data_IF_387563386239
#
_entry.id   IF_387563386239
#
_cell.length_a   1.000
_cell.length_b   1.000
_cell.length_c   1.000
_cell.angle_alpha   90.00
_cell.angle_beta   90.00
_cell.angle_gamma   90.00
#
_symmetry.space_group_name_H-M   'P 1'
#
loop_
_entity.id
_entity.type
_entity.pdbx_description
1 polymer ?
#
# COMPACT_ATOMS: atom_id res chain seq x y z
N UNK A 1 -8.10 -22.76 -20.56
CA UNK A 1 -6.84 -22.53 -19.74
C UNK A 1 -7.34 -21.67 -18.66
N UNK A 2 -6.92 -22.22 -17.27
CA UNK A 2 -7.33 -21.41 -16.17
C UNK A 2 -6.27 -21.09 -16.03
N UNK A 3 -6.25 -19.51 -15.31
CA UNK A 3 -4.64 -19.05 -14.72
C UNK A 3 -4.75 -19.06 -13.63
N UNK A 4 -3.98 -19.74 -12.59
CA UNK A 4 -4.51 -19.95 -11.10
C UNK A 4 -3.33 -18.51 -10.83
N UNK A 5 -3.72 -18.05 -10.09
CA UNK A 5 -2.81 -17.33 -9.52
C UNK A 5 -2.41 -17.79 -7.72
N UNK A 6 -1.30 -17.77 -7.78
CA UNK A 6 -0.85 -17.73 -6.17
C UNK A 6 -1.90 -17.14 -4.93
N UNK A 7 -2.44 -17.75 -3.98
CA UNK A 7 -2.76 -17.30 -3.19
C UNK A 7 -1.45 -16.35 -2.38
N UNK A 8 -1.63 -15.00 -1.93
CA UNK A 8 -0.85 -14.23 -1.19
C UNK A 8 -1.43 -14.85 0.00
N UNK A 9 -0.23 -15.52 1.03
CA UNK A 9 -0.35 -15.89 1.85
C UNK A 9 0.08 -14.80 3.25
N UNK A 10 -1.31 -14.12 3.74
CA UNK A 10 -1.33 -13.01 4.58
C UNK A 10 -0.63 -13.70 5.99
N UNK A 11 -0.74 -14.98 5.63
CA UNK A 11 0.35 -15.84 7.16
C UNK A 11 1.38 -15.59 7.99
N UNK A 12 1.71 -14.19 7.21
CA UNK A 12 3.02 -13.46 8.09
C UNK A 12 2.71 -12.14 8.56
N UNK A 13 1.49 -11.84 8.68
CA UNK A 13 1.27 -10.33 9.51
C UNK A 13 1.11 -10.41 10.68
N UNK A 14 2.17 -9.90 11.20
CA UNK A 14 1.96 -9.67 12.66
C UNK A 14 0.38 -9.04 13.07
N UNK A 15 -0.40 -9.58 14.02
CA UNK A 15 -1.88 -9.22 14.23
C UNK A 15 -1.69 -7.56 14.61
N UNK A 16 -2.72 -7.26 13.99
CA UNK A 16 -3.04 -5.79 13.90
C UNK A 16 -3.00 -5.31 15.68
N UNK A 17 -1.80 -4.65 15.94
CA UNK A 17 -1.69 -4.33 17.35
C UNK A 17 -2.53 -3.21 17.61
N UNK A 18 -3.79 -3.15 18.48
CA UNK A 18 -4.35 -1.48 18.63
C UNK A 18 -3.24 -0.85 19.69
N UNK A 19 -2.48 -0.03 19.39
CA UNK A 19 -1.66 0.70 20.35
C UNK A 19 -2.34 1.30 21.47
N UNK A 20 -3.40 2.02 21.32
CA UNK A 20 -4.10 2.64 22.08
C UNK A 20 -4.51 1.54 23.58
N UNK A 21 -4.47 0.58 22.76
CA UNK A 21 -5.28 -0.52 23.76
C UNK A 21 -4.28 -0.76 24.98
N UNK A 22 -3.02 -1.16 24.20
CA UNK A 22 -1.39 -1.50 24.78
C UNK A 22 -0.99 -0.24 25.77
N UNK A 23 -1.42 0.62 25.23
CA UNK A 23 -1.19 1.81 26.00
C UNK A 23 -1.69 2.26 27.08
N UNK A 24 -3.35 1.77 27.40
CA UNK A 24 -4.22 2.28 28.26
C UNK A 24 -4.26 1.25 28.89
N UNK A 25 -4.10 -0.03 28.57
CA UNK A 25 -3.66 -1.35 30.18
C UNK A 25 -2.60 -1.09 30.88
N UNK A 26 -1.35 -0.17 30.32
CA UNK A 26 -0.22 0.06 31.59
C UNK A 26 -0.90 1.37 32.10
N UNK A 27 -2.16 2.07 32.82
CA UNK A 27 -2.38 3.04 33.01
C UNK A 27 -2.18 3.06 34.81
N UNK A 28 -1.00 3.90 35.24
CA UNK A 28 -1.50 3.68 36.89
C UNK A 28 -2.79 4.62 37.13
N UNK A 29 -3.35 4.23 38.19
CA UNK A 29 -4.46 5.10 38.86
C UNK A 29 -3.88 6.48 39.31
N UNK A 30 -3.05 6.85 39.46
CA UNK A 30 -2.41 8.49 39.16
C UNK A 30 -2.62 9.22 38.13
N UNK A 31 -2.33 8.81 36.87
CA UNK A 31 -2.57 9.04 35.13
C UNK A 31 -3.67 8.83 35.00
N UNK A 32 -4.65 8.08 35.62
CA UNK A 32 -5.89 8.02 35.81
C UNK A 32 -7.07 8.97 35.55
N UNK A 33 -6.66 9.61 37.38
CA UNK A 33 -7.15 10.80 37.95
C UNK A 33 -6.97 11.96 37.62
N UNK A 34 -5.00 12.22 36.75
CA UNK A 34 -4.69 13.45 36.70
C UNK A 34 -5.21 13.60 34.93
N UNK A 35 -5.62 12.53 34.03
CA UNK A 35 -6.76 12.50 32.67
C UNK A 35 -8.08 12.99 32.78
N UNK A 36 -8.80 12.77 33.84
CA UNK A 36 -9.83 12.81 34.27
C UNK A 36 -10.36 14.58 35.34
N UNK A 37 -9.37 14.92 35.89
CA UNK A 37 -9.01 16.30 35.92
C UNK A 37 -8.65 16.97 34.96
N UNK A 38 -7.87 17.14 33.91
CA UNK A 38 -7.25 17.83 33.16
C UNK A 38 -8.09 18.00 32.12
N UNK A 39 -8.97 16.87 31.85
CA UNK A 39 -9.93 17.02 30.57
C UNK A 39 -11.06 17.72 31.10
N UNK A 40 -11.22 17.78 32.98
CA UNK A 40 -12.51 18.84 33.51
C UNK A 40 -11.88 20.14 32.92
N UNK A 41 -10.56 20.30 33.66
CA UNK A 41 -10.23 22.02 33.34
C UNK A 41 -9.94 22.23 32.35
N UNK A 42 -9.92 21.13 30.75
CA UNK A 42 -10.21 22.11 29.84
C UNK A 42 -11.43 22.41 29.33
N UNK A 43 -12.18 22.03 29.85
CA UNK A 43 -13.53 22.39 29.37
C UNK A 43 -14.74 23.39 29.86
N UNK A 44 -15.19 23.89 28.47
CA UNK A 44 -16.02 25.08 28.22
C UNK A 44 -16.66 25.31 29.55
N UNK A 45 -17.37 24.03 30.26
CA UNK A 45 -18.64 23.67 31.28
C UNK A 45 -17.78 24.38 32.69
N UNK A 46 -16.60 24.08 32.90
CA UNK A 46 -16.07 24.17 33.86
C UNK A 46 -15.65 25.98 34.05
N UNK A 47 -15.30 26.42 33.16
CA UNK A 47 -14.66 27.58 32.99
C UNK A 47 -16.10 28.08 33.57
N UNK A 48 -16.90 28.33 32.86
CA UNK A 48 -18.39 29.11 33.41
C UNK A 48 -18.74 28.44 34.99
N UNK A 49 -19.05 27.22 34.95
CA UNK A 49 -19.20 26.90 36.48
C UNK A 49 -18.14 27.71 37.42
N UNK A 50 -16.73 27.93 37.64
CA UNK A 50 -15.87 28.59 38.50
C UNK A 50 -16.19 29.91 38.43
N UNK A 51 -16.71 30.61 36.85
CA UNK A 51 -16.59 32.14 37.10
C UNK A 51 -18.11 32.54 37.68
N UNK A 52 -19.08 31.95 37.62
CA UNK A 52 -20.02 31.75 38.71
C UNK A 52 -19.67 32.02 39.99
N UNK A 53 -19.36 30.47 40.29
CA UNK A 53 -18.78 30.63 41.89
C UNK A 53 -17.83 32.25 42.28
N UNK A 54 -17.03 32.29 41.87
CA UNK A 54 -16.23 33.67 41.54
C UNK A 54 -17.15 34.90 41.52
N UNK A 55 -18.04 34.94 40.58
CA UNK A 55 -18.82 35.93 41.03
C UNK A 55 -20.17 35.88 42.69
N UNK A 56 -20.53 34.68 42.45
CA UNK A 56 -20.96 34.51 43.79
C UNK A 56 -20.32 34.77 45.21
N UNK A 57 -19.29 34.37 45.47
CA UNK A 57 -18.15 35.03 46.92
C UNK A 57 -17.88 35.98 46.03
N UNK A 58 -17.71 37.28 45.57
CA UNK A 58 -17.79 38.28 45.74
C UNK A 58 -18.59 39.13 45.99
N UNK A 59 -20.14 38.28 45.19
CA UNK A 59 -21.17 39.40 45.75
C UNK A 59 -21.67 39.34 47.31
N UNK A 60 -21.70 37.78 47.93
CA UNK A 60 -21.96 37.44 48.76
C UNK A 60 -21.15 38.13 49.72
N UNK A 61 -19.78 37.95 50.03
CA UNK A 61 -19.06 39.05 50.69
C UNK A 61 -19.01 40.53 50.75
N UNK A 62 -20.01 41.21 49.30
CA UNK A 62 -19.86 42.52 49.47
C UNK A 62 -21.25 43.15 49.67
N UNK A 63 -22.62 41.84 49.77
CA UNK A 63 -23.85 42.29 50.58
C UNK A 63 -23.20 42.00 51.75
N UNK A 64 -22.20 40.83 52.40
CA UNK A 64 -22.23 41.05 53.83
C UNK A 64 -21.70 42.24 54.45
N UNK A 65 -21.04 42.84 53.82
CA UNK A 65 -20.05 44.25 53.93
C UNK A 65 -20.76 45.34 54.83
N UNK A 66 -22.07 45.28 54.65
CA UNK A 66 -23.46 46.03 54.94
C UNK A 66 -23.62 45.84 56.84
N UNK A 67 -22.89 44.41 57.05
CA UNK A 67 -23.37 43.79 58.50
C UNK A 67 -22.12 43.45 59.03
N UNK A 68 -21.56 42.51 58.42
CA UNK A 68 -20.08 42.22 58.66
C UNK A 68 -19.70 41.05 57.44
N UNK A 69 -18.41 41.49 57.21
CA UNK A 69 -17.82 40.86 55.71
C UNK A 69 -16.75 39.43 56.24
N UNK A 70 -17.34 38.37 55.59
CA UNK A 70 -16.60 37.34 56.31
C UNK A 70 -15.07 37.14 55.46
N UNK A 71 -14.65 37.54 54.25
CA UNK A 71 -13.52 38.10 53.32
C UNK A 71 -13.70 38.80 52.96
N UNK A 72 -13.43 40.42 53.77
CA UNK A 72 -13.47 41.63 53.40
C UNK A 72 -12.25 42.09 52.20
N UNK A 73 -12.39 42.67 51.37
CA UNK A 73 -11.51 43.63 49.99
C UNK A 73 -10.18 43.67 50.69
N UNK A 74 -9.32 42.70 50.19
CA UNK A 74 -8.78 42.23 48.69
C UNK A 74 -8.66 40.95 49.06
N UNK A 75 -9.76 40.02 49.37
CA UNK A 75 -10.43 38.76 49.21
C UNK A 75 -9.25 37.42 49.40
N UNK A 76 -8.77 37.90 50.84
CA UNK A 76 -7.15 36.92 51.37
C UNK A 76 -7.40 35.75 51.08
N UNK A 77 -9.03 35.09 51.52
CA UNK A 77 -9.14 33.61 51.47
C UNK A 77 -9.39 33.00 49.60
N UNK A 78 -10.62 33.61 49.61
CA UNK A 78 -10.33 33.51 47.62
C UNK A 78 -9.06 33.78 47.25
N UNK A 79 -7.66 34.44 46.88
CA UNK A 79 -6.80 34.16 46.59
C UNK A 79 -5.98 33.06 47.04
N UNK A 80 -5.87 32.96 48.53
CA UNK A 80 -5.08 32.00 48.78
C UNK A 80 -6.13 30.71 48.43
N UNK A 81 -7.26 30.20 48.30
CA UNK A 81 -7.97 28.80 47.41
C UNK A 81 -7.41 29.21 46.07
N UNK A 82 -7.43 30.09 45.38
CA UNK A 82 -7.12 30.25 43.81
C UNK A 82 -5.45 30.00 43.63
N UNK A 83 -4.84 30.24 44.71
CA UNK A 83 -3.32 29.94 44.28
C UNK A 83 -3.12 28.59 44.71
N UNK A 84 -3.66 28.06 45.47
CA UNK A 84 -3.53 26.30 45.97
C UNK A 84 -3.98 25.75 44.86
N UNK A 85 -5.26 25.84 44.05
CA UNK A 85 -6.08 25.43 43.00
C UNK A 85 -4.77 25.74 41.83
N UNK A 86 -4.14 26.58 41.54
CA UNK A 86 -3.62 26.76 40.25
C UNK A 86 -2.64 26.06 40.65
N UNK A 87 -1.73 25.62 41.65
CA UNK A 87 -0.50 24.83 42.39
C UNK A 87 -0.76 23.66 41.82
N UNK A 88 -1.86 23.21 41.95
CA UNK A 88 -1.97 21.71 41.98
C UNK A 88 -2.64 21.29 39.87
N UNK A 89 -3.38 22.53 39.42
CA UNK A 89 -3.53 22.37 38.04
C UNK A 89 -2.27 21.71 37.45
N UNK A 90 -1.20 22.59 37.63
CA UNK A 90 0.14 22.31 36.35
C UNK A 90 0.37 20.83 36.61
N UNK A 91 0.72 20.55 37.66
CA UNK A 91 1.32 19.29 37.80
C UNK A 91 0.18 18.11 37.17
N UNK A 92 -1.46 18.30 37.13
CA UNK A 92 -1.91 17.14 36.73
C UNK A 92 -1.72 17.58 35.28
N UNK A 93 -1.97 18.62 34.57
CA UNK A 93 -2.01 19.25 33.18
C UNK A 93 -0.61 18.52 32.60
N UNK A 94 0.52 18.48 33.40
CA UNK A 94 1.63 18.06 32.67
C UNK A 94 1.70 16.58 32.74
N UNK A 95 1.31 15.71 34.02
CA UNK A 95 0.90 14.11 33.96
C UNK A 95 -0.08 13.92 32.66
N UNK A 96 -0.90 14.37 32.40
CA UNK A 96 -1.87 14.25 31.67
C UNK A 96 -1.36 14.95 30.40
N UNK A 97 -0.39 15.91 29.97
CA UNK A 97 0.30 15.72 28.32
C UNK A 97 1.72 14.86 28.68
N UNK A 98 2.12 14.72 29.64
CA UNK A 98 3.84 13.45 29.53
C UNK A 98 2.77 11.99 28.71
N UNK A 99 1.61 11.63 28.99
CA UNK A 99 0.91 10.33 28.55
C UNK A 99 0.79 10.74 27.22
N UNK A 100 0.12 11.73 26.98
CA UNK A 100 -0.76 12.06 25.91
C UNK A 100 0.45 12.09 24.70
N UNK A 101 1.68 12.41 25.13
CA UNK A 101 3.00 12.57 24.29
C UNK A 101 3.51 10.78 24.36
N UNK A 102 3.36 9.86 25.50
CA UNK A 102 3.65 9.06 25.20
C UNK A 102 2.85 8.08 24.36
N UNK A 103 1.90 8.04 24.30
CA UNK A 103 0.57 7.60 23.20
C UNK A 103 0.67 7.94 21.86
N UNK A 104 0.95 9.51 21.42
CA UNK A 104 1.55 9.71 20.27
C UNK A 104 2.76 9.23 19.93
N UNK A 105 3.87 8.87 20.49
CA UNK A 105 5.23 8.39 20.41
C UNK A 105 4.90 6.69 19.70
N UNK A 106 3.59 6.18 20.86
CA UNK A 106 3.85 5.08 20.50
C UNK A 106 2.98 4.79 18.98
N UNK A 107 2.00 5.49 18.59
CA UNK A 107 1.32 5.35 17.48
C UNK A 107 1.90 6.21 16.48
N UNK A 108 3.40 6.92 16.69
CA UNK A 108 3.93 7.48 15.58
C UNK A 108 5.04 6.16 15.11
N UNK A 109 5.37 5.46 16.34
CA UNK A 109 6.32 3.92 15.98
C UNK A 109 5.95 3.26 15.04
N UNK A 110 4.78 2.98 15.40
CA UNK A 110 3.63 1.41 14.68
C UNK A 110 3.40 2.19 13.53
N UNK A 111 3.10 3.66 13.31
CA UNK A 111 3.29 4.14 11.88
C UNK A 111 3.91 3.74 10.80
N UNK A 112 5.36 4.20 11.63
CA UNK A 112 6.96 4.26 10.88
C UNK A 112 6.83 2.49 10.78
N UNK A 113 6.90 1.33 11.35
CA UNK A 113 6.52 0.09 11.33
C UNK A 113 5.79 -0.12 9.96
N UNK A 114 4.04 0.67 10.16
CA UNK A 114 3.37 0.26 8.94
C UNK A 114 3.86 0.69 7.72
N UNK A 115 4.82 2.06 7.51
CA UNK A 115 5.13 2.44 6.09
C UNK A 115 6.30 1.70 5.66
N UNK A 116 7.32 1.29 6.68
CA UNK A 116 8.59 0.36 6.16
C UNK A 116 7.72 -0.82 5.86
N UNK A 117 6.64 -1.52 6.20
CA UNK A 117 6.56 -2.67 5.97
C UNK A 117 5.78 -2.72 4.62
N UNK A 118 4.88 -1.15 4.32
CA UNK A 118 4.60 -1.05 2.90
C UNK A 118 5.63 -0.84 1.66
N UNK A 119 6.50 -0.24 2.04
CA UNK A 119 7.67 0.59 1.27
C UNK A 119 7.73 -1.10 0.71
N UNK A 120 8.25 -2.33 1.57
CA UNK A 120 8.79 -3.38 1.18
C UNK A 120 8.03 -3.88 0.30
N UNK A 121 6.75 -4.27 0.60
CA UNK A 121 5.69 -5.41 -0.08
C UNK A 121 5.97 -4.63 -1.42
N UNK A 122 5.45 -3.16 -1.12
CA UNK A 122 5.92 -2.31 -3.03
C UNK A 122 7.09 -3.02 -3.92
N UNK A 123 8.32 -2.78 -2.85
CA UNK A 123 9.58 -3.16 -3.36
C UNK A 123 9.12 -5.01 -4.55
N UNK A 124 8.41 -5.72 -3.52
CA UNK A 124 8.21 -7.12 -3.62
C UNK A 124 7.34 -6.72 -4.41
N UNK A 125 6.70 -6.36 -5.04
CA UNK A 125 5.53 -6.00 -6.33
C UNK A 125 6.41 -5.29 -6.98
N UNK A 126 7.40 -4.59 -7.53
CA UNK A 126 7.79 -4.09 -8.50
C UNK A 126 8.95 -4.92 -8.94
N UNK A 127 9.53 -6.09 -7.91
CA UNK A 127 10.21 -7.36 -8.42
C UNK A 127 9.80 -7.77 -9.42
N UNK A 128 8.50 -8.37 -9.10
CA UNK A 128 8.13 -9.26 -9.68
C UNK A 128 7.50 -8.80 -11.04
N UNK A 129 7.01 -7.00 -11.27
CA UNK A 129 6.36 -6.77 -11.97
C UNK A 129 7.79 -6.72 -13.52
N UNK A 130 8.81 -6.60 -12.91
CA UNK A 130 10.20 -5.98 -13.57
C UNK A 130 10.57 -8.11 -14.29
N UNK A 131 10.20 -9.16 -13.17
CA UNK A 131 10.17 -10.65 -13.31
C UNK A 131 8.99 -10.83 -14.82
N UNK A 132 8.43 -10.58 -14.43
CA UNK A 132 7.02 -10.94 -15.69
C UNK A 132 7.57 -9.62 -17.07
N UNK A 133 8.07 -8.68 -16.77
CA UNK A 133 8.27 -7.98 -18.45
C UNK A 133 9.25 -8.40 -18.97
N UNK A 134 10.22 -9.26 -18.36
CA UNK A 134 11.79 -9.82 -18.73
C UNK A 134 10.90 -11.35 -19.71
N UNK A 135 10.36 -11.88 -19.17
CA UNK A 135 9.48 -12.91 -19.30
C UNK A 135 8.52 -12.61 -20.67
N UNK A 136 7.77 -11.38 -20.66
CA UNK A 136 7.01 -10.80 -21.46
C UNK A 136 7.60 -10.40 -23.44
N UNK A 137 9.10 -9.87 -22.73
CA UNK A 137 9.89 -10.19 -23.79
C UNK A 137 10.68 -11.16 -24.18
N UNK A 138 10.92 -12.35 -23.57
CA UNK A 138 11.38 -13.51 -24.11
C UNK A 138 10.01 -14.05 -24.91
N UNK A 139 9.11 -14.03 -24.53
CA UNK A 139 8.03 -14.78 -25.21
C UNK A 139 7.85 -13.57 -26.53
N UNK A 140 7.92 -12.29 -26.90
CA UNK A 140 8.01 -11.32 -27.53
C UNK A 140 8.95 -12.20 -28.93
N UNK A 141 10.35 -12.02 -28.41
CA UNK A 141 11.35 -12.53 -28.80
C UNK A 141 10.92 -13.91 -29.29
N UNK A 142 10.69 -15.30 -28.84
CA UNK A 142 10.34 -16.28 -29.59
C UNK A 142 8.95 -16.35 -30.16
N UNK A 143 8.43 -15.34 -30.56
CA UNK A 143 7.23 -15.17 -31.77
C UNK A 143 8.02 -14.23 -32.66
N UNK A 144 8.97 -13.96 -32.54
CA UNK A 144 9.62 -12.86 -33.74
C UNK A 144 10.63 -14.23 -34.20
N UNK A 145 10.71 -15.55 -33.59
CA UNK A 145 11.83 -16.06 -34.23
C UNK A 145 11.34 -17.07 -35.26
N UNK A 146 10.06 -17.45 -34.65
CA UNK A 146 8.89 -18.33 -35.00
C UNK A 146 8.13 -17.79 -36.49
N UNK A 147 8.16 -16.53 -36.25
CA UNK A 147 8.00 -15.90 -37.46
C UNK A 147 8.95 -16.02 -38.66
N UNK A 148 10.05 -15.86 -38.38
CA UNK A 148 11.07 -15.75 -39.74
C UNK A 148 11.18 -17.32 -39.81
N UNK A 149 11.20 -18.38 -38.63
CA UNK A 149 11.28 -19.71 -39.46
C UNK A 149 10.16 -20.25 -40.09
N UNK A 150 8.72 -19.99 -40.20
CA UNK A 150 7.77 -19.60 -40.59
C UNK A 150 7.89 -18.69 -42.20
N UNK A 151 8.02 -18.03 -42.33
CA UNK A 151 8.51 -17.53 -43.56
C UNK A 151 10.26 -18.08 -44.76
N UNK A 152 11.07 -18.97 -43.41
CA UNK A 152 12.18 -19.63 -44.42
C UNK A 152 11.69 -21.06 -44.73
N UNK A 153 10.37 -21.46 -43.71
CA UNK A 153 9.77 -23.08 -44.24
C UNK A 153 9.23 -22.60 -45.55
N UNK A 154 8.22 -21.47 -45.83
CA UNK A 154 7.37 -21.22 -47.11
C UNK A 154 8.27 -20.83 -48.12
N UNK A 155 9.81 -20.29 -48.00
CA UNK A 155 10.82 -20.13 -48.81
C UNK A 155 11.27 -21.43 -49.16
N UNK A 156 11.38 -22.42 -48.29
CA UNK A 156 11.78 -23.45 -48.69
C UNK A 156 11.32 -24.43 -49.36
N UNK A 157 9.48 -24.52 -48.24
CA UNK A 157 8.69 -25.11 -49.97
C UNK A 157 8.10 -24.30 -51.21
N UNK A 158 8.20 -23.60 -51.49
CA UNK A 158 8.15 -22.89 -52.59
C UNK A 158 9.60 -23.33 -53.61
N UNK A 159 10.86 -23.46 -53.11
CA UNK A 159 11.49 -23.80 -53.89
C UNK A 159 11.69 -25.39 -54.22
N UNK A 160 11.52 -26.33 -53.68
CA UNK A 160 10.76 -27.85 -53.79
C UNK A 160 9.85 -27.68 -54.49
N UNK A 161 8.68 -27.21 -54.48
CA UNK A 161 7.59 -27.38 -55.61
C UNK A 161 8.48 -26.98 -56.79
N UNK A 162 9.00 -25.60 -56.95
CA UNK A 162 9.74 -24.85 -58.42
C UNK A 162 10.66 -25.93 -59.43
N UNK A 163 11.59 -26.72 -58.10
CA UNK A 163 12.55 -27.99 -58.60
C UNK A 163 11.53 -29.29 -59.11
N UNK A 164 10.45 -29.34 -58.21
CA UNK A 164 10.39 -30.55 -58.96
C UNK A 164 8.97 -30.05 -60.22
N UNK A 165 8.43 -29.31 -60.22
CA UNK A 165 8.06 -28.66 -60.75
C UNK A 165 9.18 -28.94 -62.53
N UNK A 166 10.13 -28.20 -62.40
CA UNK A 166 11.16 -28.73 -63.58
C UNK A 166 11.54 -29.27 -63.73
N UNK A 167 11.82 -30.76 -62.64
CA UNK A 167 11.97 -32.16 -62.79
C UNK A 167 11.17 -32.44 -63.83
N UNK A 168 9.71 -32.52 -63.21
CA UNK A 168 8.83 -32.86 -64.10
C UNK A 168 8.65 -32.49 -65.74
N UNK A 169 9.15 -30.99 -65.76
CA UNK A 169 9.08 -30.40 -67.37
C UNK A 169 10.47 -31.35 -68.03
N UNK A 170 11.05 -31.80 -67.36
CA UNK A 170 12.31 -32.02 -67.85
C UNK A 170 12.50 -33.89 -68.24
N UNK A 171 11.37 -34.75 -67.34
CA UNK A 171 11.03 -35.97 -67.43
C UNK A 171 10.16 -36.03 -68.70
N UNK A 172 9.33 -34.98 -68.93
CA UNK A 172 8.24 -34.96 -70.02
C UNK A 172 8.87 -34.76 -71.17
N UNK A 173 9.81 -34.02 -71.50
CA UNK A 173 11.11 -33.97 -72.58
C UNK A 173 11.57 -35.01 -72.99
N UNK A 174 12.97 -35.54 -71.63
CA UNK A 174 12.82 -36.95 -71.97
C UNK A 174 12.30 -38.17 -72.58
N UNK A 175 10.89 -38.02 -71.81
CA UNK A 175 10.02 -38.76 -72.66
C UNK A 175 9.74 -38.97 -74.18
N UNK A 176 9.45 -37.60 -74.51
CA UNK A 176 9.49 -37.20 -76.15
C UNK A 176 9.94 -37.28 -76.69
N UNK A 177 11.52 -36.80 -76.46
CA UNK A 177 12.56 -36.97 -77.43
C UNK A 177 13.10 -38.34 -77.66
N UNK A 178 12.27 -39.89 -76.31
CA UNK A 178 12.72 -40.99 -76.40
C UNK A 178 11.12 -41.91 -77.33
N UNK A 179 10.10 -40.96 -77.54
CA UNK A 179 9.42 -41.56 -78.49
C UNK A 179 9.82 -41.28 -79.85
N UNK A 180 10.40 -40.02 -79.84
CA UNK A 180 10.82 -39.35 -81.23
C UNK A 180 12.00 -40.12 -82.01
N UNK A 181 13.15 -40.94 -80.93
CA UNK A 181 13.82 -41.49 -81.25
C UNK A 181 13.66 -43.01 -81.74
N UNK A 182 12.26 -43.62 -80.74
CA UNK A 182 12.10 -45.32 -81.25
C UNK A 182 11.05 -44.61 -82.65
N UNK A 183 10.39 -43.52 -82.66
CA UNK A 183 10.15 -43.63 -84.25
C UNK A 183 11.10 -43.88 -85.44
N UNK A 184 11.97 -42.78 -85.02
CA UNK A 184 13.10 -42.59 -86.32
C UNK A 184 13.47 -44.23 -86.24
N UNK A 185 14.17 -45.19 -85.34
CA UNK A 185 14.32 -46.20 -85.52
C UNK A 185 13.80 -46.83 -86.25
N UNK A 186 12.42 -46.95 -86.28
CA UNK A 186 11.39 -47.56 -86.81
C UNK A 186 11.31 -47.42 -88.12
N UNK A 187 11.24 -46.35 -88.29
CA UNK A 187 11.45 -45.92 -89.69
C UNK A 187 12.69 -45.90 -90.68
N UNK A 188 13.60 -46.42 -89.68
CA UNK A 188 15.16 -46.60 -90.62
C UNK A 188 14.97 -48.27 -90.63
N UNK A 189 14.47 -48.71 -90.10
CA UNK A 189 14.13 -50.18 -90.00
C UNK A 189 13.04 -50.67 -91.19
N UNK A 190 12.64 -50.03 -91.70
CA UNK A 190 11.70 -49.89 -92.76
C UNK A 190 11.82 -50.12 -94.33
N UNK A 191 12.93 -49.61 -94.36
CA UNK A 191 13.50 -49.42 -95.59
C UNK A 191 14.53 -50.20 -95.94
N UNK A 192 14.66 -51.39 -95.94
CA UNK A 192 15.54 -52.61 -96.32
C UNK A 192 14.59 -53.34 -96.93
#
# INVERSE_FOLDING_TARGET
MHVHFPKFKHEQHAPIINVNEVADEKLTVGQKVADVVASNMGSWRFIIIQSIILAAWILFNTVQIFFKPFDAYPYILLNLALSFQAAFAAPFIMISQNRQAEKDRLTAQNDYVTDCKGEEEVRHIMEHLDHQDALVLQIVQRLEAQGERLAQQEKLALEIVQHLEAQNERMKTQHQEMLEWMSKRDAESGNG
#
